data_IF_730138079766
#
_entry.id   IF_730138079766
#
_cell.length_a   1.000
_cell.length_b   1.000
_cell.length_c   1.000
_cell.angle_alpha   90.00
_cell.angle_beta   90.00
_cell.angle_gamma   90.00
#
_symmetry.space_group_name_H-M   'P 1'
#
loop_
_entity.id
_entity.type
_entity.pdbx_description
1 polymer ?
#
# COMPACT_ATOMS: atom_id res chain seq x y z
N UNK A 1 27.99 26.08 -24.58
CA UNK A 1 26.82 25.19 -25.31
C UNK A 1 26.64 23.63 -24.45
N UNK A 2 27.69 23.05 -24.04
CA UNK A 2 27.80 21.78 -23.17
C UNK A 2 27.58 21.69 -21.75
N UNK A 3 28.16 22.86 -21.33
CA UNK A 3 27.56 23.16 -19.74
C UNK A 3 26.04 23.82 -19.32
N UNK A 4 25.64 24.51 -20.56
CA UNK A 4 23.86 24.54 -20.66
C UNK A 4 23.56 23.69 -20.58
N UNK A 5 23.23 22.64 -21.50
CA UNK A 5 22.82 21.29 -22.01
C UNK A 5 22.75 20.47 -20.65
N UNK A 6 24.11 20.68 -19.88
CA UNK A 6 23.92 19.87 -18.86
C UNK A 6 23.19 20.28 -17.60
N UNK A 7 23.12 21.19 -17.65
CA UNK A 7 22.13 21.77 -16.39
C UNK A 7 21.05 21.49 -16.68
N UNK A 8 20.76 21.86 -17.48
CA UNK A 8 18.78 21.50 -18.28
C UNK A 8 18.35 19.99 -17.70
N UNK A 9 19.24 18.93 -18.12
CA UNK A 9 19.64 17.50 -18.17
C UNK A 9 19.49 17.34 -16.80
N UNK A 10 20.80 17.56 -16.30
CA UNK A 10 20.60 17.79 -14.74
C UNK A 10 18.68 18.27 -13.71
N UNK A 11 18.42 18.54 -14.09
CA UNK A 11 17.26 19.53 -13.80
C UNK A 11 16.29 18.81 -13.80
N UNK A 12 16.14 18.15 -15.27
CA UNK A 12 14.96 17.26 -15.34
C UNK A 12 14.79 15.94 -14.49
N UNK A 13 16.38 15.55 -14.27
CA UNK A 13 16.79 14.22 -13.51
C UNK A 13 15.94 14.46 -11.99
N UNK A 14 16.67 15.26 -11.29
CA UNK A 14 16.74 15.89 -10.43
C UNK A 14 15.17 16.32 -10.20
N UNK A 15 14.24 16.68 -11.02
CA UNK A 15 13.03 17.28 -10.63
C UNK A 15 11.85 15.50 -10.71
N UNK A 16 12.14 14.50 -11.76
CA UNK A 16 12.16 13.47 -11.63
C UNK A 16 12.38 12.88 -10.54
N UNK A 17 13.30 12.72 -9.67
CA UNK A 17 13.42 12.11 -8.04
C UNK A 17 13.11 12.77 -7.30
N UNK A 18 13.21 14.16 -6.82
CA UNK A 18 12.16 14.78 -5.90
C UNK A 18 10.40 14.49 -6.08
N UNK A 19 10.48 14.09 -7.21
CA UNK A 19 8.48 13.65 -7.47
C UNK A 19 8.69 12.62 -6.93
N UNK A 20 9.64 11.16 -6.95
CA UNK A 20 9.59 10.11 -6.62
C UNK A 20 9.74 10.10 -5.40
N UNK A 21 10.58 10.47 -4.84
CA UNK A 21 10.85 11.04 -3.06
C UNK A 21 9.47 11.50 -2.68
N UNK A 22 8.83 12.64 -2.90
CA UNK A 22 8.01 13.28 -2.66
C UNK A 22 6.54 11.92 -2.76
N UNK A 23 6.41 11.22 -3.30
CA UNK A 23 5.27 10.21 -3.54
C UNK A 23 6.12 9.07 -2.68
N UNK A 24 7.28 8.48 -2.28
CA UNK A 24 7.37 7.75 -1.21
C UNK A 24 7.22 8.11 0.18
N UNK A 25 7.37 9.47 0.22
CA UNK A 25 7.46 10.12 1.68
C UNK A 25 5.60 9.79 1.83
N UNK A 26 4.56 10.33 0.71
CA UNK A 26 3.42 10.13 1.04
C UNK A 26 2.63 8.61 0.91
N UNK A 27 3.36 7.73 0.73
CA UNK A 27 2.75 6.44 0.88
C UNK A 27 2.89 5.50 1.71
N UNK A 28 4.03 6.16 1.91
CA UNK A 28 5.07 5.13 3.58
C UNK A 28 3.67 5.20 4.83
N UNK A 29 2.86 6.09 5.15
CA UNK A 29 2.16 6.21 6.23
C UNK A 29 0.92 5.26 5.85
N UNK A 30 -0.26 5.34 4.60
CA UNK A 30 -1.23 4.79 3.95
C UNK A 30 -1.16 2.95 4.12
N UNK A 31 0.46 2.46 3.71
CA UNK A 31 1.02 1.61 3.21
C UNK A 31 1.68 1.12 5.04
N UNK A 32 2.09 1.63 5.52
CA UNK A 32 2.21 1.27 7.27
C UNK A 32 0.87 0.69 8.13
N UNK A 33 -0.30 1.68 7.61
CA UNK A 33 -1.46 1.71 8.54
C UNK A 33 -2.25 -0.14 7.70
N UNK A 34 -2.12 -0.04 6.62
CA UNK A 34 -2.57 -1.00 5.76
C UNK A 34 -1.61 -2.59 6.07
N UNK A 35 -0.70 -2.58 6.56
CA UNK A 35 0.70 -3.50 7.03
C UNK A 35 -0.13 -4.00 8.29
N UNK A 36 -0.23 -3.11 9.52
CA UNK A 36 -0.27 -2.96 10.59
C UNK A 36 -1.42 -3.79 10.81
N UNK A 37 -2.78 -2.78 10.44
CA UNK A 37 -3.89 -3.80 10.23
C UNK A 37 -3.73 -5.30 10.13
N UNK A 38 -3.19 -5.35 9.15
CA UNK A 38 -3.14 -7.03 8.40
C UNK A 38 -2.29 -7.55 9.65
N UNK A 39 -1.11 -7.28 10.53
CA UNK A 39 -0.89 -7.92 11.77
C UNK A 39 -1.49 -8.02 13.00
N UNK A 40 -2.48 -6.77 13.20
CA UNK A 40 -3.55 -6.96 14.25
C UNK A 40 -4.55 -8.08 13.93
N UNK A 41 -4.76 -8.13 12.61
CA UNK A 41 -5.95 -9.24 12.35
C UNK A 41 -5.36 -10.81 12.76
N UNK A 42 -4.00 -11.31 11.83
CA UNK A 42 -3.18 -11.98 12.33
C UNK A 42 -3.26 -12.45 14.00
N UNK A 43 -2.79 -11.62 14.63
CA UNK A 43 -2.45 -11.09 16.11
C UNK A 43 -3.28 -11.83 16.74
N UNK A 44 -4.41 -10.88 16.34
CA UNK A 44 -6.19 -11.40 17.36
C UNK A 44 -6.77 -12.53 16.75
N UNK A 45 -6.41 -13.37 15.59
CA UNK A 45 -6.73 -14.63 15.08
C UNK A 45 -6.02 -15.51 15.99
N UNK A 46 -5.24 -15.35 16.07
CA UNK A 46 -4.43 -16.36 17.33
C UNK A 46 -4.69 -16.41 18.62
N UNK A 47 -4.65 -15.18 19.19
CA UNK A 47 -5.36 -14.66 20.14
C UNK A 47 -6.86 -15.34 20.76
N UNK A 48 -7.61 -15.59 19.57
CA UNK A 48 -9.39 -15.65 19.74
C UNK A 48 -9.88 -14.53 20.75
N UNK A 49 -9.32 -13.51 20.41
CA UNK A 49 -10.10 -12.08 20.79
C UNK A 49 -10.72 -11.38 19.95
N UNK A 50 -12.08 -10.82 20.79
CA UNK A 50 -12.84 -10.11 19.64
C UNK A 50 -12.21 -8.67 19.53
N UNK A 51 -12.28 -8.80 18.16
CA UNK A 51 -11.69 -7.78 17.22
C UNK A 51 -12.91 -6.31 17.58
N UNK A 52 -12.72 -5.27 18.04
CA UNK A 52 -13.13 -4.29 18.02
C UNK A 52 -14.17 -3.83 16.89
N UNK A 53 -15.00 -4.10 16.13
CA UNK A 53 -15.67 -4.24 14.83
C UNK A 53 -15.33 -2.58 14.45
N UNK A 54 -15.64 -1.57 15.68
CA UNK A 54 -15.75 -0.28 15.20
C UNK A 54 -14.07 0.46 14.66
N UNK A 55 -13.66 -0.19 15.69
CA UNK A 55 -12.22 0.76 14.95
C UNK A 55 -11.77 -0.38 13.79
N UNK A 56 -11.92 -0.90 13.72
CA UNK A 56 -11.44 -1.94 12.16
C UNK A 56 -12.10 -1.61 11.09
N UNK A 57 -13.86 -0.79 11.27
CA UNK A 57 -13.93 -0.07 9.93
C UNK A 57 -13.54 1.71 10.21
N UNK A 58 -13.23 2.09 11.00
CA UNK A 58 -12.35 3.29 10.87
C UNK A 58 -11.08 3.21 10.33
N UNK A 59 -10.13 2.02 10.53
CA UNK A 59 -8.91 1.98 10.41
C UNK A 59 -8.99 1.72 8.70
N UNK A 60 -9.82 0.82 8.04
CA UNK A 60 -10.34 0.09 6.53
C UNK A 60 -10.67 1.28 6.03
N UNK A 61 -11.29 2.78 6.94
CA UNK A 61 -12.06 3.81 6.26
C UNK A 61 -10.92 4.94 6.10
N UNK A 62 -10.21 5.09 6.94
CA UNK A 62 -9.40 6.07 7.07
C UNK A 62 -7.47 5.46 5.71
N UNK A 63 -7.52 4.34 5.96
CA UNK A 63 -6.26 3.82 4.99
C UNK A 63 -6.93 3.88 3.18
N UNK A 64 -8.49 3.55 3.57
CA UNK A 64 -8.73 3.50 1.89
C UNK A 64 -8.86 4.81 1.49
N UNK A 65 -9.53 5.90 2.08
CA UNK A 65 -9.11 7.58 1.63
C UNK A 65 -7.56 7.76 1.24
N UNK A 66 -6.68 7.39 1.86
CA UNK A 66 -5.40 7.83 2.12
C UNK A 66 -4.60 6.81 0.73
N UNK A 67 -5.26 5.77 0.59
CA UNK A 67 -4.77 4.75 -0.50
C UNK A 67 -5.34 5.43 -1.89
N UNK A 68 -6.33 5.94 -1.56
CA UNK A 68 -7.36 6.51 -3.15
C UNK A 68 -6.44 7.88 -3.61
N UNK A 69 -5.32 8.16 -2.75
CA UNK A 69 -4.85 10.15 -3.00
C UNK A 69 -3.35 9.46 -3.25
N UNK A 70 -2.73 8.31 -3.08
CA UNK A 70 -1.42 8.33 -3.05
C UNK A 70 -0.98 7.23 -3.67
N UNK A 71 -1.76 6.11 -3.45
CA UNK A 71 -1.69 4.29 -3.51
C UNK A 71 -1.31 4.43 -5.75
N UNK A 72 -0.65 3.64 -5.79
CA UNK A 72 -0.64 3.17 -7.32
C UNK A 72 -2.19 2.44 -7.77
N UNK A 73 -2.61 2.84 -8.94
CA UNK A 73 -3.28 2.26 -9.30
C UNK A 73 -3.16 0.14 -9.66
N UNK A 74 -2.18 -0.40 -9.10
CA UNK A 74 -2.10 -1.39 -9.03
C UNK A 74 -2.53 -2.07 -7.62
N UNK A 75 -2.12 -1.18 -6.34
CA UNK A 75 -2.32 -1.57 -5.07
C UNK A 75 -3.93 -1.46 -5.11
N UNK A 76 -4.53 -0.77 -5.71
CA UNK A 76 -6.00 0.66 -5.54
C UNK A 76 -6.68 -1.05 -5.88
N UNK A 77 -6.10 -1.16 -7.19
CA UNK A 77 -7.22 -2.38 -8.08
C UNK A 77 -7.23 -3.85 -6.98
N UNK A 78 -5.93 -4.04 -6.70
CA UNK A 78 -6.05 -4.97 -5.41
C UNK A 78 -6.75 -5.11 -4.42
N UNK A 79 -6.81 -4.25 -3.74
CA UNK A 79 -7.75 -3.32 -2.31
C UNK A 79 -9.30 -3.87 -2.72
N UNK A 80 -9.66 -3.28 -3.91
CA UNK A 80 -10.77 -3.50 -4.55
C UNK A 80 -11.32 -4.71 -4.58
N UNK A 81 -10.70 -5.73 -5.28
CA UNK A 81 -10.86 -6.92 -5.73
C UNK A 81 -10.72 -7.84 -3.69
N UNK A 82 -9.97 -7.28 -3.18
CA UNK A 82 -9.91 -8.37 -1.52
C UNK A 82 -11.30 -7.52 -0.97
N UNK A 83 -11.44 -6.55 -0.75
CA UNK A 83 -13.06 -5.82 -0.34
C UNK A 83 -14.09 -6.08 -1.22
N UNK A 84 -14.21 -6.73 -2.45
CA UNK A 84 -15.41 -7.61 -3.27
C UNK A 84 -15.34 -8.87 -2.62
N UNK A 85 -14.20 -9.69 -2.87
CA UNK A 85 -14.40 -10.89 -2.33
C UNK A 85 -14.70 -10.94 -0.81
N UNK A 86 -14.03 -10.60 0.17
CA UNK A 86 -13.95 -10.54 1.29
C UNK A 86 -15.42 -10.25 1.80
N UNK A 87 -16.36 -9.77 1.33
CA UNK A 87 -17.82 -9.66 1.57
C UNK A 87 -18.75 -10.68 0.78
N UNK A 88 -18.22 -11.29 0.47
CA UNK A 88 -18.98 -12.41 -0.88
C UNK A 88 -18.63 -13.94 -0.33
N UNK A 89 -17.49 -14.13 0.14
CA UNK A 89 -17.08 -15.09 0.78
C UNK A 89 -16.27 -15.14 2.29
N UNK A 90 -16.37 -16.42 3.20
CA UNK A 90 -15.66 -16.29 4.28
C UNK A 90 -14.71 -17.23 3.85
N UNK A 91 -13.90 -17.30 2.90
CA UNK A 91 -12.46 -18.19 3.10
C UNK A 91 -11.15 -17.81 3.46
N UNK A 92 -10.86 -17.77 4.75
CA UNK A 92 -9.85 -17.29 5.42
C UNK A 92 -8.59 -17.22 4.95
N UNK A 93 -8.24 -18.58 3.98
CA UNK A 93 -6.71 -18.67 3.30
C UNK A 93 -6.71 -17.83 1.83
N UNK A 94 -7.89 -18.00 0.89
CA UNK A 94 -8.21 -16.77 0.12
C UNK A 94 -7.77 -15.85 0.68
N UNK A 95 -8.68 -15.04 1.03
CA UNK A 95 -8.26 -13.64 1.93
C UNK A 95 -6.85 -13.43 2.50
N UNK A 96 -5.89 -14.04 2.66
CA UNK A 96 -4.04 -13.88 3.41
C UNK A 96 -3.60 -14.18 2.32
N UNK A 97 -3.90 -14.73 1.11
CA UNK A 97 -3.28 -14.63 0.03
C UNK A 97 -3.03 -13.23 -1.07
N UNK A 98 -4.38 -12.84 -0.92
CA UNK A 98 -4.66 -11.43 -1.41
C UNK A 98 -4.03 -10.54 -0.48
N UNK A 99 -4.24 -10.81 1.06
CA UNK A 99 -3.34 -9.76 1.19
C UNK A 99 -2.22 -9.20 1.20
N UNK A 100 -0.94 -10.46 1.12
CA UNK A 100 0.31 -10.42 0.77
C UNK A 100 -0.20 -10.05 -0.80
N UNK A 101 -0.47 -10.47 -2.05
CA UNK A 101 -0.33 -10.09 -3.20
C UNK A 101 -0.64 -7.85 -3.22
N UNK A 102 -1.35 -7.61 -2.45
CA UNK A 102 -1.56 -6.56 -1.99
C UNK A 102 -0.01 -5.21 -1.45
N UNK A 103 0.66 -6.42 -0.01
CA UNK A 103 1.72 -6.35 0.21
C UNK A 103 3.26 -5.85 -0.82
N UNK A 104 2.69 -7.79 -1.86
CA UNK A 104 4.01 -7.36 -2.99
C UNK A 104 4.06 -6.09 -3.84
N UNK A 105 2.62 -5.58 -4.16
CA UNK A 105 2.55 -4.77 -4.77
C UNK A 105 2.91 -3.34 -3.97
N UNK A 106 2.50 -2.96 -3.02
CA UNK A 106 3.43 -1.88 -1.92
C UNK A 106 4.73 -2.09 -1.74
N UNK A 107 5.25 -3.15 -2.02
CA UNK A 107 6.52 -3.18 -1.85
C UNK A 107 7.15 -2.77 -3.18
N UNK A 108 6.68 -3.23 -4.05
CA UNK A 108 7.46 -2.30 -5.65
C UNK A 108 6.99 -1.26 -5.23
N UNK A 109 6.59 -0.65 -4.95
CA UNK A 109 5.92 0.96 -4.93
C UNK A 109 7.00 1.41 -3.88
N UNK A 110 7.17 0.71 -3.17
CA UNK A 110 8.40 1.59 -2.07
C UNK A 110 9.71 1.04 -2.74
N UNK A 111 9.92 0.65 -3.86
CA UNK A 111 10.84 1.00 -4.56
C UNK A 111 12.04 -0.69 -3.98
N UNK A 112 10.90 -1.83 -3.67
CA UNK A 112 11.56 -2.91 -3.38
C UNK A 112 11.62 -4.02 -4.77
N UNK A 113 12.71 -4.63 -5.25
CA UNK A 113 12.80 -5.43 -6.48
C UNK A 113 12.29 -6.84 -5.92
N UNK A 114 11.50 -7.67 -6.96
CA UNK A 114 11.13 -9.08 -6.73
C UNK A 114 12.52 -9.42 -6.39
N UNK A 115 13.04 -10.02 -5.41
CA UNK A 115 14.01 -10.76 -5.03
C UNK A 115 13.86 -12.32 -5.71
N UNK A 116 13.37 -12.53 -7.22
CA UNK A 116 13.17 -13.52 -7.69
C UNK A 116 14.18 -14.72 -7.43
#
# INVERSE_FOLDING_TARGET
>A
MGVVISSIVSKIIEYRQNTKRYLYEKREEPYSEFIEMVYRIQDKGKAKENINDEEMLDNIFSFSKKLTLWGSNKVIRKWLAFRKISQEQNDNTENLFMLEEIIFEIRKDMGQKRVD
#
